data_IF_818140661026
#
_entry.id   IF_818140661026
#
_cell.length_a   1.000
_cell.length_b   1.000
_cell.length_c   1.000
_cell.angle_alpha   90.00
_cell.angle_beta   90.00
_cell.angle_gamma   90.00
#
_symmetry.space_group_name_H-M   'P 1'
#
loop_
_entity.id
_entity.type
_entity.pdbx_description
1 polymer ?
#
# COMPACT_ATOMS: atom_id res chain seq x y z
N UNK A 1 0.39 19.32 -8.87
CA UNK A 1 1.65 18.82 -8.48
C UNK A 1 0.76 17.36 -7.67
N UNK A 2 0.57 16.18 -8.63
CA UNK A 2 -0.06 14.82 -7.90
C UNK A 2 1.17 14.49 -6.83
N UNK A 3 1.34 14.22 -6.18
CA UNK A 3 1.82 13.59 -5.02
C UNK A 3 1.91 12.08 -5.67
N UNK A 4 2.88 11.41 -5.45
CA UNK A 4 3.05 9.49 -5.31
C UNK A 4 2.25 9.01 -4.30
N UNK A 5 1.89 9.49 -3.29
CA UNK A 5 0.70 8.61 -2.49
C UNK A 5 -0.19 8.93 -2.76
N UNK A 6 -0.74 10.25 -3.52
CA UNK A 6 -2.38 10.25 -3.86
C UNK A 6 -2.65 9.21 -4.97
N UNK A 7 -1.37 8.75 -6.05
CA UNK A 7 -1.86 8.46 -7.29
C UNK A 7 -2.17 6.73 -6.55
N UNK A 8 -1.44 6.23 -5.45
CA UNK A 8 -1.57 4.73 -4.73
C UNK A 8 -3.09 4.86 -3.99
N UNK A 9 -3.08 5.76 -3.48
CA UNK A 9 -4.63 5.98 -2.62
C UNK A 9 -5.67 5.86 -3.59
N UNK A 10 -5.60 6.71 -4.71
CA UNK A 10 -6.58 6.59 -5.96
C UNK A 10 -6.54 5.36 -6.67
N UNK A 11 -5.71 4.30 -6.55
CA UNK A 11 -5.58 2.88 -7.45
C UNK A 11 -6.31 2.22 -6.77
N UNK A 12 -6.21 2.79 -4.95
CA UNK A 12 -6.63 1.45 -4.28
C UNK A 12 -5.71 0.27 -3.76
N UNK A 13 -4.29 1.12 -3.70
CA UNK A 13 -2.78 -0.02 -3.54
C UNK A 13 -2.68 0.20 -2.35
N UNK A 14 -3.09 1.09 -1.73
CA UNK A 14 -3.10 1.18 -0.25
C UNK A 14 -4.03 0.13 0.39
N UNK A 15 -3.63 -1.03 1.53
CA UNK A 15 -4.60 -1.99 1.94
C UNK A 15 -4.21 -1.29 3.36
N UNK A 16 -5.41 -0.85 4.54
CA UNK A 16 -5.19 -0.50 5.97
C UNK A 16 -6.19 -1.81 6.72
N UNK A 17 -4.31 -2.31 7.63
CA UNK A 17 -5.28 -3.47 8.30
C UNK A 17 -3.92 -4.25 9.40
N UNK A 18 -4.33 -5.36 9.59
CA UNK A 18 -3.52 -6.31 10.40
C UNK A 18 -2.21 -7.21 9.41
N UNK A 19 -1.22 -6.88 8.87
CA UNK A 19 -0.37 -7.76 8.24
C UNK A 19 0.93 -8.14 8.71
N UNK A 20 1.30 -9.59 8.39
CA UNK A 20 2.79 -9.84 8.83
C UNK A 20 3.17 -9.95 7.24
N UNK A 21 4.16 -9.00 7.47
CA UNK A 21 5.37 -9.44 5.95
C UNK A 21 6.42 -10.41 6.03
N UNK A 22 6.72 -10.34 5.04
CA UNK A 22 7.40 -11.67 4.43
C UNK A 22 9.25 -11.29 5.67
N UNK A 23 9.09 -10.51 6.07
CA UNK A 23 10.33 -9.99 7.45
C UNK A 23 10.40 -10.17 8.21
N UNK A 24 8.36 -11.07 8.85
CA UNK A 24 8.15 -11.30 10.21
C UNK A 24 7.80 -10.42 10.39
N UNK A 25 7.67 -9.49 10.05
CA UNK A 25 7.14 -8.10 11.40
C UNK A 25 5.97 -7.80 10.72
N UNK A 26 5.07 -7.03 11.78
CA UNK A 26 3.80 -6.60 11.39
C UNK A 26 3.52 -5.53 10.92
N UNK A 27 2.20 -5.06 9.88
CA UNK A 27 2.53 -3.91 9.45
C UNK A 27 0.86 -3.17 9.23
N UNK A 28 0.35 -2.12 9.82
CA UNK A 28 -0.71 -1.77 9.59
C UNK A 28 -0.94 -1.35 8.05
N UNK A 29 -0.64 -1.28 7.21
CA UNK A 29 -0.45 -0.89 5.85
C UNK A 29 0.32 -1.71 4.92
N UNK A 30 -0.61 -2.29 3.94
CA UNK A 30 0.21 -2.91 2.68
C UNK A 30 0.15 -2.65 1.53
N UNK A 31 1.03 -2.63 0.57
CA UNK A 31 1.08 -1.91 -0.66
C UNK A 31 1.10 -2.78 -1.99
N UNK A 32 -0.30 -2.69 -2.39
CA UNK A 32 -0.87 -3.67 -3.96
C UNK A 32 -0.12 -2.79 -5.06
N UNK A 33 1.35 -2.61 -5.20
CA UNK A 33 2.04 -1.78 -6.53
C UNK A 33 1.80 -2.41 -7.57
N UNK A 34 0.95 -3.47 -8.00
CA UNK A 34 0.61 -3.83 -9.37
C UNK A 34 -0.79 -3.19 -9.58
N UNK A 35 -1.67 -2.83 -8.35
CA UNK A 35 -2.79 -1.57 -8.85
C UNK A 35 -2.45 -0.38 -9.73
N UNK A 36 -0.82 0.06 -9.67
CA UNK A 36 -1.21 1.65 -10.56
C UNK A 36 -0.33 0.91 -11.92
N UNK A 37 0.25 -0.23 -11.91
CA UNK A 37 0.53 -0.69 -13.50
C UNK A 37 -0.48 -0.70 -14.28
#
# INVERSE_FOLDING_TARGET
MNNVEEIFQKSGAILKGHFLLTSGLHSPIYWEKFRVL
#
